data_IF_004130830201
#
_entry.id   IF_004130830201
#
_cell.length_a   1.000
_cell.length_b   1.000
_cell.length_c   1.000
_cell.angle_alpha   90.00
_cell.angle_beta   90.00
_cell.angle_gamma   90.00
#
_symmetry.space_group_name_H-M   'P 1'
#
loop_
_entity.id
_entity.type
_entity.pdbx_description
1 polymer ?
#
# COMPACT_ATOMS: atom_id res chain seq x y z
N UNK A 1 13.13 -8.89 -15.36
CA UNK A 1 11.70 -8.80 -14.78
C UNK A 1 11.12 -8.15 -16.27
N UNK A 2 10.40 -8.22 -16.98
CA UNK A 2 9.56 -7.13 -17.69
C UNK A 2 7.96 -7.54 -17.14
N UNK A 3 7.57 -6.05 -16.83
CA UNK A 3 6.24 -5.85 -16.47
C UNK A 3 5.14 -5.64 -17.42
N UNK A 4 4.11 -5.76 -17.86
CA UNK A 4 3.81 -5.49 -18.69
C UNK A 4 2.15 -4.62 -18.53
N UNK A 5 1.83 -3.17 -18.37
CA UNK A 5 0.58 -3.05 -17.33
C UNK A 5 -0.29 -3.10 -19.02
N UNK A 6 -1.70 -3.16 -18.14
CA UNK A 6 -2.98 -2.73 -18.64
C UNK A 6 -2.75 -1.44 -19.49
N UNK A 7 -3.37 -1.03 -20.33
CA UNK A 7 -3.87 0.04 -20.98
C UNK A 7 -4.60 0.77 -19.91
N UNK A 8 -4.64 2.32 -20.09
CA UNK A 8 -5.44 3.45 -19.34
C UNK A 8 -5.01 3.45 -18.15
N UNK A 9 -3.84 2.30 -17.39
CA UNK A 9 -3.52 2.89 -16.00
C UNK A 9 -2.50 4.42 -15.50
N UNK A 10 -3.53 5.09 -14.62
CA UNK A 10 -2.67 5.98 -14.23
C UNK A 10 -1.25 5.92 -13.46
N UNK A 11 -0.56 6.79 -13.48
CA UNK A 11 1.08 6.37 -13.26
C UNK A 11 0.85 5.96 -11.64
N UNK A 12 0.31 6.69 -10.77
CA UNK A 12 -0.09 5.73 -9.28
C UNK A 12 -0.37 3.99 -9.46
N UNK A 13 -1.54 3.92 -10.24
CA UNK A 13 -1.86 2.45 -10.76
C UNK A 13 -1.01 1.71 -11.06
N UNK A 14 0.17 2.40 -12.23
CA UNK A 14 1.38 1.31 -12.50
C UNK A 14 2.37 1.26 -11.46
N UNK A 15 2.77 2.42 -10.50
CA UNK A 15 3.44 2.16 -9.48
C UNK A 15 2.99 0.94 -8.44
N UNK A 16 1.71 1.10 -8.75
CA UNK A 16 1.36 -0.18 -7.03
C UNK A 16 1.10 -1.23 -7.59
N UNK A 17 0.92 -1.96 -9.54
CA UNK A 17 1.12 -2.39 -10.20
C UNK A 17 2.51 -3.63 -10.14
N UNK A 18 3.14 -2.79 -10.52
CA UNK A 18 4.70 -2.84 -9.93
C UNK A 18 5.21 -3.42 -8.94
N UNK A 19 4.85 -2.93 -7.86
CA UNK A 19 5.05 -2.96 -6.33
C UNK A 19 4.80 -4.21 -6.55
N UNK A 20 3.77 -4.84 -6.74
CA UNK A 20 2.53 -6.12 -6.70
C UNK A 20 3.00 -6.57 -7.40
N UNK A 21 3.74 -6.95 -7.99
CA UNK A 21 4.50 -7.80 -9.19
C UNK A 21 5.77 -8.37 -8.16
N UNK A 22 6.68 -7.64 -8.10
CA UNK A 22 7.55 -7.34 -7.02
C UNK A 22 7.18 -8.52 -5.81
N UNK A 23 6.36 -8.05 -5.32
CA UNK A 23 5.35 -8.35 -4.10
C UNK A 23 5.28 -10.25 -4.59
N UNK A 24 4.84 -10.40 -5.49
CA UNK A 24 4.81 -12.08 -6.31
C UNK A 24 6.04 -13.17 -5.96
N UNK A 25 7.17 -11.88 -6.42
CA UNK A 25 8.52 -12.53 -6.77
C UNK A 25 8.66 -12.76 -5.25
N UNK A 26 8.61 -11.78 -4.38
CA UNK A 26 9.74 -11.75 -3.30
C UNK A 26 8.73 -12.87 -2.38
N UNK A 27 7.71 -13.18 -2.41
CA UNK A 27 7.45 -14.57 -1.88
C UNK A 27 7.12 -15.96 -2.62
N UNK A 28 7.65 -15.81 -3.88
CA UNK A 28 8.32 -16.86 -4.39
C UNK A 28 6.99 -17.36 -4.61
N UNK A 29 5.69 -16.96 -5.38
CA UNK A 29 4.40 -16.83 -6.11
C UNK A 29 4.51 -18.11 -7.05
N UNK A 30 3.43 -19.25 -7.38
CA UNK A 30 3.67 -19.38 -8.60
C UNK A 30 3.09 -18.66 -9.18
N UNK A 31 3.58 -19.11 -11.23
CA UNK A 31 3.39 -18.21 -11.83
C UNK A 31 2.20 -17.05 -11.64
N UNK A 32 2.70 -15.65 -12.16
CA UNK A 32 1.71 -14.51 -12.46
C UNK A 32 -0.30 -14.58 -11.98
N UNK A 33 -0.36 -14.72 -11.64
CA UNK A 33 -1.99 -15.37 -11.29
C UNK A 33 -2.56 -13.46 -12.01
N UNK A 34 -3.19 -13.81 -13.29
CA UNK A 34 -3.76 -12.80 -13.42
C UNK A 34 -4.72 -12.31 -12.47
N UNK A 35 -4.19 -10.72 -12.34
CA UNK A 35 -5.02 -10.17 -11.15
C UNK A 35 -6.82 -10.26 -11.20
N UNK A 36 -7.38 -11.32 -9.97
CA UNK A 36 -8.81 -10.83 -10.15
C UNK A 36 -9.51 -9.88 -8.98
N UNK A 37 -10.05 -9.20 -10.06
CA UNK A 37 -11.15 -8.52 -9.48
C UNK A 37 -11.55 -8.73 -8.47
N UNK A 38 -12.10 -7.77 -7.09
CA UNK A 38 -13.01 -8.04 -6.36
C UNK A 38 -12.85 -8.62 -5.15
N UNK A 39 -13.99 -9.27 -4.23
CA UNK A 39 -13.85 -9.14 -2.90
C UNK A 39 -13.37 -10.13 -2.09
N UNK A 40 -12.85 -11.23 -3.16
CA UNK A 40 -12.33 -12.54 -2.67
C UNK A 40 -11.27 -12.77 -3.71
N UNK A 41 -10.66 -12.03 -3.17
CA UNK A 41 -8.90 -11.78 -3.56
C UNK A 41 -8.16 -13.11 -3.13
N UNK A 42 -7.52 -14.11 -3.58
CA UNK A 42 -7.10 -15.63 -2.75
C UNK A 42 -6.02 -15.06 -1.71
N UNK A 43 -5.23 -15.36 -1.37
CA UNK A 43 -4.18 -15.48 0.46
C UNK A 43 -2.65 -14.83 -0.58
N UNK A 44 -2.45 -15.75 -1.88
CA UNK A 44 -1.62 -14.84 -2.80
C UNK A 44 -1.34 -13.74 -2.94
N UNK A 45 -2.84 -13.31 -3.27
CA UNK A 45 -2.95 -11.84 -3.93
C UNK A 45 -3.38 -10.93 -2.65
N UNK A 46 -3.39 -11.44 -1.49
CA UNK A 46 -3.35 -10.31 -0.30
C UNK A 46 -1.92 -10.27 0.03
N UNK A 47 -1.19 -11.42 0.29
CA UNK A 47 0.20 -10.72 0.39
C UNK A 47 0.89 -10.37 -0.65
N UNK A 48 1.04 -10.15 -1.80
CA UNK A 48 1.36 -9.45 -2.81
C UNK A 48 1.00 -8.10 -2.31
N UNK A 49 -0.38 -7.98 -2.34
CA UNK A 49 -0.97 -6.45 -2.10
C UNK A 49 0.12 -5.79 -0.99
N UNK A 50 0.08 -6.91 0.37
CA UNK A 50 0.99 -6.27 1.42
C UNK A 50 1.83 -5.82 1.09
N UNK A 51 2.68 -6.83 0.68
CA UNK A 51 4.54 -6.52 0.09
C UNK A 51 4.40 -5.22 -0.40
N UNK A 52 3.42 -4.97 -1.56
CA UNK A 52 3.51 -3.84 -2.45
C UNK A 52 3.36 -2.56 -1.73
N UNK A 53 2.63 -2.50 -0.49
CA UNK A 53 1.91 -1.44 0.26
C UNK A 53 3.43 -1.20 1.46
N UNK A 54 3.98 -2.49 1.74
CA UNK A 54 5.53 -2.10 2.48
C UNK A 54 6.83 -1.52 1.96
N UNK A 55 7.10 -1.65 0.72
CA UNK A 55 7.77 -1.19 -0.41
C UNK A 55 8.17 -0.35 -0.69
N UNK A 56 5.97 0.12 -1.32
CA UNK A 56 5.70 1.47 -1.10
C UNK A 56 5.97 2.49 -0.62
N UNK A 57 5.44 2.11 1.25
CA UNK A 57 5.41 3.30 2.09
C UNK A 57 6.00 2.49 3.58
N UNK A 58 7.78 2.70 3.71
CA UNK A 58 8.62 1.62 4.57
C UNK A 58 7.57 1.82 5.95
N UNK A 59 7.43 0.84 6.61
CA UNK A 59 6.70 0.88 7.99
C UNK A 59 7.33 1.92 9.20
N UNK A 60 8.62 2.13 9.19
CA UNK A 60 9.36 3.04 9.61
C UNK A 60 9.17 4.65 9.80
N UNK A 61 9.08 4.93 8.23
CA UNK A 61 8.77 6.45 7.71
C UNK A 61 6.87 6.31 7.85
N UNK A 62 6.53 5.59 7.67
CA UNK A 62 4.96 5.98 8.41
C UNK A 62 4.38 6.30 9.69
N UNK A 63 5.44 5.39 10.17
CA UNK A 63 5.34 5.09 11.36
C UNK A 63 5.44 6.90 12.55
N UNK A 64 7.05 6.96 11.90
CA UNK A 64 7.63 8.59 12.05
C UNK A 64 6.58 9.65 12.02
N UNK A 65 5.96 9.66 10.66
CA UNK A 65 4.87 10.41 10.19
C UNK A 65 4.09 10.36 10.92
N UNK A 66 3.30 9.41 11.18
CA UNK A 66 2.01 9.57 12.14
C UNK A 66 2.77 10.25 13.79
N UNK A 67 3.84 9.82 14.06
CA UNK A 67 4.10 9.95 15.65
C UNK A 67 3.82 11.69 15.31
N UNK A 68 5.14 12.45 14.64
CA UNK A 68 5.19 13.24 14.23
C UNK A 68 3.85 14.30 14.04
N UNK A 69 2.80 14.42 13.41
CA UNK A 69 1.82 14.51 13.04
C UNK A 69 0.66 14.27 14.36
N UNK A 70 0.77 13.53 15.52
CA UNK A 70 0.12 13.22 16.71
C UNK A 70 -1.53 12.83 16.05
N UNK A 71 -1.39 11.75 14.88
CA UNK A 71 -2.46 11.31 13.57
C UNK A 71 -3.52 10.39 14.48
N UNK A 72 -3.08 9.53 15.81
CA UNK A 72 -4.34 9.24 16.68
C UNK A 72 -4.77 10.05 17.49
N UNK A 73 -4.60 11.48 17.92
CA UNK A 73 -5.11 12.19 18.74
C UNK A 73 -5.89 13.34 17.88
N UNK A 74 -5.47 13.54 16.80
CA UNK A 74 -6.50 14.91 16.20
C UNK A 74 -7.90 14.18 15.33
N UNK A 75 -8.42 15.33 15.10
CA UNK A 75 -9.76 15.22 14.47
C UNK A 75 -9.80 14.56 13.32
N UNK A 76 -10.83 13.63 13.35
CA UNK A 76 -11.11 13.13 11.91
C UNK A 76 -10.92 13.77 10.57
N UNK A 77 -11.32 15.37 10.16
CA UNK A 77 -11.20 15.79 8.93
C UNK A 77 -9.19 16.28 9.27
N UNK A 78 -8.39 16.32 10.38
CA UNK A 78 -7.15 16.68 10.05
C UNK A 78 -6.23 14.88 9.66
N UNK A 79 -7.22 14.24 10.01
CA UNK A 79 -6.37 12.68 9.84
C UNK A 79 -7.03 12.00 8.36
N UNK A 80 -7.59 12.99 7.74
CA UNK A 80 -8.77 12.93 6.22
C UNK A 80 -7.05 13.44 5.48
N UNK A 81 -6.61 14.98 5.75
CA UNK A 81 -5.36 15.80 5.59
C UNK A 81 -4.31 15.36 5.54
N UNK A 82 -4.05 14.59 6.37
CA UNK A 82 -2.93 13.52 6.52
C UNK A 82 -2.93 12.51 5.88
N UNK A 83 -3.80 12.04 5.50
CA UNK A 83 -3.86 10.71 4.77
C UNK A 83 -3.90 11.32 3.32
N UNK A 84 -4.13 11.91 3.18
CA UNK A 84 -4.08 12.71 1.64
C UNK A 84 -2.81 13.20 1.37
N UNK A 85 -1.75 13.98 2.15
CA UNK A 85 -0.72 14.15 2.26
C UNK A 85 0.26 13.11 2.15
N UNK A 86 0.20 11.34 2.60
CA UNK A 86 1.11 10.55 2.59
C UNK A 86 0.44 10.31 1.13
N UNK A 87 -0.60 10.16 0.44
CA UNK A 87 -1.01 9.91 -1.06
C UNK A 87 -0.26 10.17 -1.61
N UNK A 88 -0.09 11.92 -1.56
CA UNK A 88 1.11 12.48 -2.44
C UNK A 88 2.43 12.15 -2.24
N UNK A 89 2.69 11.94 -0.92
CA UNK A 89 4.05 11.46 -0.91
C UNK A 89 4.86 10.48 -1.17
N UNK A 90 3.62 9.62 -1.30
CA UNK A 90 4.42 7.81 -1.82
C UNK A 90 3.64 7.50 -3.04
N UNK A 91 2.67 8.71 -3.59
CA UNK A 91 2.31 8.69 -5.16
C UNK A 91 1.52 7.28 -5.09
N UNK A 92 0.48 7.35 -3.98
CA UNK A 92 -0.22 5.75 -3.96
C UNK A 92 -1.95 6.22 -3.64
N UNK A 93 -2.39 5.68 -4.00
CA UNK A 93 -4.44 5.60 -3.66
C UNK A 93 -4.96 5.73 -1.60
N UNK A 94 -5.89 6.14 -1.60
CA UNK A 94 -5.85 6.13 -0.49
C UNK A 94 -6.27 5.22 0.19
N UNK A 95 -6.91 4.24 -0.51
CA UNK A 95 -7.66 2.41 -0.10
C UNK A 95 -5.58 2.02 0.60
N UNK A 96 -4.97 2.16 -0.29
CA UNK A 96 -3.27 1.77 0.14
C UNK A 96 -2.73 2.46 1.24
N UNK A 97 -3.11 4.22 1.31
CA UNK A 97 -2.18 4.36 2.17
C UNK A 97 -2.86 4.44 3.75
N UNK A 98 -4.36 4.14 3.77
CA UNK A 98 -5.33 3.77 4.53
C UNK A 98 -5.22 2.60 5.16
N UNK A 99 -4.78 1.50 4.19
CA UNK A 99 -4.39 -0.24 5.12
C UNK A 99 -3.19 -0.17 5.70
N UNK A 100 -1.78 0.62 4.87
CA UNK A 100 -1.08 0.79 5.77
C UNK A 100 -1.07 1.29 6.77
N UNK A 101 -2.02 2.74 7.04
CA UNK A 101 -1.77 3.24 8.28
C UNK A 101 -2.23 2.42 9.20
N UNK A 102 -3.65 1.96 9.13
CA UNK A 102 -3.52 0.52 9.95
C UNK A 102 -3.10 -0.48 10.49
N UNK A 103 -2.25 -0.91 9.60
CA UNK A 103 -1.18 -1.94 9.72
C UNK A 103 0.07 -1.16 10.59
N UNK A 104 0.62 -0.53 10.21
CA UNK A 104 1.72 0.53 11.36
C UNK A 104 1.14 0.58 12.40
N UNK A 105 -0.48 0.99 12.65
CA UNK A 105 -0.76 0.94 14.39
C UNK A 105 -0.97 0.02 14.70
N UNK A 106 -1.53 -1.04 14.19
CA UNK A 106 -1.37 -2.40 14.77
C UNK A 106 0.05 -2.87 15.52
N UNK A 107 1.15 -3.13 14.34
CA UNK A 107 2.75 -3.56 14.65
C UNK A 107 3.57 -2.95 15.32
N UNK A 108 2.95 -1.19 15.97
CA UNK A 108 3.71 -0.50 16.11
C UNK A 108 3.36 0.05 18.17
N UNK A 109 2.17 -0.16 17.91
CA UNK A 109 1.49 -0.11 18.97
C UNK A 109 1.25 -1.30 20.04
N UNK A 110 1.84 -2.52 19.67
CA UNK A 110 2.38 -3.79 20.39
C UNK A 110 3.78 -3.52 20.97
#
# INVERSE_FOLDING_TARGET
MVVTFRKGLSKQERTFAFAHECGHIINEDDAPIDRPDGKHKSETEQTADYVAAALLMPIDDVYAYLIENRYQDTTPQKRVRLMKALCKRYGVSEVIALRRIREVSVLKSA
#
